data_IF_440974884315
#
_entry.id   IF_440974884315
#
_cell.length_a   1.000
_cell.length_b   1.000
_cell.length_c   1.000
_cell.angle_alpha   90.00
_cell.angle_beta   90.00
_cell.angle_gamma   90.00
#
_symmetry.space_group_name_H-M   'P 1'
#
loop_
_entity.id
_entity.type
_entity.pdbx_description
1 polymer ?
#
# COMPACT_ATOMS: atom_id res chain seq x y z
N UNK A 1 -9.26 -17.78 5.15
CA UNK A 1 -7.93 -16.89 5.81
C UNK A 1 -7.34 -16.40 5.01
N UNK A 2 -6.56 -14.74 5.70
CA UNK A 2 -6.24 -14.32 4.62
C UNK A 2 -4.39 -14.59 4.24
N UNK A 3 -3.93 -14.76 3.00
CA UNK A 3 -2.56 -15.30 2.69
C UNK A 3 -1.82 -14.19 3.11
N UNK A 4 -0.36 -14.47 3.65
CA UNK A 4 0.57 -13.92 4.21
C UNK A 4 1.61 -14.76 3.31
N UNK A 5 2.10 -13.80 1.86
CA UNK A 5 2.79 -14.26 1.29
C UNK A 5 4.87 -13.76 2.14
N UNK A 6 5.60 -14.51 1.82
CA UNK A 6 6.79 -14.02 2.62
C UNK A 6 7.76 -13.65 0.91
N UNK A 7 8.62 -13.14 1.00
CA UNK A 7 9.38 -12.48 0.07
C UNK A 7 10.65 -11.72 0.23
N UNK A 8 11.94 -12.43 0.22
CA UNK A 8 13.13 -12.41 0.44
C UNK A 8 13.81 -11.14 -0.60
N UNK A 9 14.19 -10.18 -0.04
CA UNK A 9 14.97 -9.31 -0.97
C UNK A 9 15.85 -8.52 -0.31
N UNK A 10 16.96 -9.88 -0.41
CA UNK A 10 18.16 -8.90 1.08
C UNK A 10 18.99 -7.67 0.24
N UNK A 11 19.12 -7.73 -1.37
CA UNK A 11 19.67 -6.69 -1.14
C UNK A 11 18.84 -5.30 -1.74
N UNK A 12 17.34 -5.51 -1.11
CA UNK A 12 16.51 -4.41 -0.90
C UNK A 12 17.15 -3.39 0.42
N UNK A 13 17.82 -2.92 0.50
CA UNK A 13 18.40 -1.76 1.00
C UNK A 13 17.79 -0.52 1.32
N UNK A 14 17.77 0.86 1.91
CA UNK A 14 17.93 2.25 1.87
C UNK A 14 18.55 3.15 2.29
N UNK A 15 20.02 2.09 2.29
CA UNK A 15 21.11 3.47 2.66
C UNK A 15 21.38 3.78 1.94
N UNK A 16 21.48 3.15 0.51
CA UNK A 16 21.73 3.38 -0.80
C UNK A 16 20.90 3.70 -1.70
N UNK A 17 20.88 4.24 -3.03
CA UNK A 17 19.80 4.13 -3.68
C UNK A 17 19.42 2.82 -4.29
N UNK A 18 18.04 2.58 -4.01
CA UNK A 18 17.37 1.06 -4.26
C UNK A 18 17.55 0.55 -5.85
N UNK A 19 17.63 -0.46 -6.63
CA UNK A 19 18.06 -0.53 -7.59
C UNK A 19 15.56 -0.88 -7.58
N UNK A 20 15.08 -0.06 -7.54
CA UNK A 20 13.43 -0.21 -7.53
C UNK A 20 13.05 -1.06 -8.69
N UNK A 21 13.70 -0.94 -10.14
CA UNK A 21 12.66 -1.79 -11.39
C UNK A 21 13.07 -3.31 -10.84
N UNK A 22 14.06 -3.76 -10.34
CA UNK A 22 14.59 -4.99 -10.48
C UNK A 22 13.72 -5.31 -9.23
N UNK A 23 13.81 -4.54 -7.90
CA UNK A 23 12.81 -5.19 -6.63
C UNK A 23 11.63 -5.13 -6.96
N UNK A 24 11.17 -4.26 -7.93
CA UNK A 24 9.82 -4.47 -8.18
C UNK A 24 9.20 -5.47 -8.95
N UNK A 25 9.97 -5.80 -10.25
CA UNK A 25 10.12 -7.23 -11.01
C UNK A 25 9.42 -8.23 -10.12
N UNK A 26 10.80 -8.37 -8.83
CA UNK A 26 10.51 -9.96 -7.97
C UNK A 26 9.44 -9.35 -7.17
N UNK A 27 8.67 -8.71 -7.02
CA UNK A 27 7.24 -8.51 -5.99
C UNK A 27 6.28 -8.70 -7.31
N UNK A 28 6.40 -8.22 -8.18
CA UNK A 28 5.46 -7.68 -9.42
C UNK A 28 5.10 -9.62 -9.97
N UNK A 29 6.21 -10.41 -9.80
CA UNK A 29 6.60 -12.13 -10.26
C UNK A 29 5.22 -12.30 -9.28
N UNK A 30 5.75 -12.13 -7.96
CA UNK A 30 4.92 -12.99 -6.85
C UNK A 30 3.73 -12.36 -7.03
N UNK A 31 3.19 -11.12 -6.99
CA UNK A 31 1.59 -11.24 -7.20
C UNK A 31 1.54 -11.68 -8.19
N UNK A 32 1.56 -11.10 -9.87
CA UNK A 32 1.11 -12.39 -10.80
C UNK A 32 1.04 -14.20 -10.73
N UNK A 33 1.82 -14.23 -10.11
CA UNK A 33 1.61 -16.31 -9.80
C UNK A 33 0.67 -16.07 -9.03
N UNK A 34 0.33 -15.57 -7.71
CA UNK A 34 -1.12 -15.44 -7.09
C UNK A 34 -2.36 -14.69 -7.30
N UNK A 35 -2.89 -14.29 -8.14
CA UNK A 35 -3.23 -13.22 -8.35
C UNK A 35 -3.84 -13.17 -9.82
N UNK A 36 -3.37 -13.90 -11.12
CA UNK A 36 -3.70 -13.88 -12.11
C UNK A 36 -5.14 -13.14 -12.90
N UNK A 37 -4.65 -12.44 -13.62
CA UNK A 37 -5.81 -11.72 -13.94
C UNK A 37 -7.01 -11.10 -12.98
N UNK A 38 -6.37 -11.01 -12.11
CA UNK A 38 -7.09 -10.24 -11.08
C UNK A 38 -7.58 -8.70 -11.46
N UNK A 39 -8.48 -7.97 -10.80
CA UNK A 39 -8.50 -6.50 -11.05
C UNK A 39 -8.17 -6.58 -9.18
N UNK A 40 -7.00 -5.43 -8.64
CA UNK A 40 -6.28 -5.08 -6.93
C UNK A 40 -6.49 -3.67 -7.44
N UNK A 41 -6.43 -3.30 -5.82
CA UNK A 41 -5.50 -2.39 -5.46
C UNK A 41 -4.91 -2.72 -4.53
N UNK A 42 -3.50 -1.60 -4.18
CA UNK A 42 -1.90 -2.05 -3.95
C UNK A 42 -1.73 -1.29 -2.84
N UNK A 43 -1.50 -1.05 -1.67
CA UNK A 43 -1.28 -0.68 -0.41
C UNK A 43 0.13 -0.82 -0.10
N UNK A 44 0.65 0.09 0.16
CA UNK A 44 2.29 -0.02 0.34
C UNK A 44 2.65 0.96 1.79
N UNK A 45 3.22 -0.13 2.76
CA UNK A 45 3.53 0.18 4.12
C UNK A 45 4.99 0.50 4.33
N UNK A 46 5.45 1.11 5.41
CA UNK A 46 7.13 0.89 6.36
C UNK A 46 6.39 0.76 7.79
N UNK A 47 7.01 -0.36 8.42
CA UNK A 47 7.13 -0.15 10.02
C UNK A 47 7.27 1.29 10.50
N UNK A 48 8.36 2.04 9.43
CA UNK A 48 8.55 3.50 9.94
C UNK A 48 6.77 4.08 10.69
N UNK A 49 5.71 3.91 9.57
CA UNK A 49 4.44 4.25 9.72
C UNK A 49 3.64 3.82 11.04
N UNK A 50 4.04 2.58 11.48
CA UNK A 50 3.58 2.01 12.79
C UNK A 50 4.71 2.11 14.03
N UNK A 51 5.08 3.32 14.55
CA UNK A 51 5.53 3.16 16.01
C UNK A 51 5.29 2.36 16.90
N UNK A 52 5.93 1.59 17.68
CA UNK A 52 5.76 0.91 18.48
C UNK A 52 4.94 -0.59 17.80
N UNK A 53 5.00 -0.98 17.03
CA UNK A 53 4.61 -2.22 16.40
C UNK A 53 5.52 -3.06 15.44
N UNK A 54 6.26 -4.20 15.79
CA UNK A 54 6.48 -5.09 14.53
C UNK A 54 5.81 -5.29 13.46
N UNK A 55 6.57 -5.64 12.22
CA UNK A 55 5.81 -6.19 11.00
C UNK A 55 4.90 -7.22 11.30
N UNK A 56 4.85 -7.92 11.88
CA UNK A 56 3.92 -9.51 12.23
C UNK A 56 2.61 -8.92 12.70
N UNK A 57 2.85 -7.86 13.67
CA UNK A 57 2.08 -6.95 14.55
C UNK A 57 0.96 -6.24 13.90
N UNK A 58 1.43 -5.80 13.03
CA UNK A 58 0.66 -4.44 11.86
C UNK A 58 0.12 -5.74 10.82
N UNK A 59 0.81 -7.03 10.59
CA UNK A 59 -0.25 -7.68 9.25
C UNK A 59 -0.97 -8.05 10.28
N UNK A 60 -1.51 -8.53 11.83
CA UNK A 60 -1.96 -9.27 12.21
C UNK A 60 -3.28 -8.25 12.49
N UNK A 61 -3.08 -6.96 12.74
CA UNK A 61 -4.39 -6.02 12.70
C UNK A 61 -4.99 -5.83 11.45
N UNK A 62 -3.93 -5.70 10.34
CA UNK A 62 -4.76 -5.33 8.97
C UNK A 62 -5.52 -7.07 8.69
N UNK A 63 -5.13 -8.32 9.03
CA UNK A 63 -5.79 -9.30 9.01
C UNK A 63 -7.23 -9.50 9.54
N UNK A 64 -7.19 -8.78 10.85
CA UNK A 64 -8.25 -8.65 12.04
C UNK A 64 -9.04 -7.62 11.63
N UNK A 65 -8.86 -5.98 11.05
CA UNK A 65 -9.56 -5.00 10.73
C UNK A 65 -9.74 -5.01 8.92
N UNK A 66 -8.82 -5.29 8.33
CA UNK A 66 -9.09 -4.80 7.21
C UNK A 66 -8.29 -4.32 6.41
N UNK A 67 -7.48 -3.49 7.20
CA UNK A 67 -6.26 -2.24 6.95
C UNK A 67 -5.62 -1.89 8.10
N UNK A 68 -4.87 -1.14 7.38
CA UNK A 68 -3.35 -0.58 8.60
C UNK A 68 -4.24 0.78 9.58
N UNK A 69 -4.66 0.95 9.28
CA UNK A 69 -5.18 2.58 10.05
C UNK A 69 -6.22 2.02 10.92
N UNK A 70 -5.61 1.63 12.33
CA UNK A 70 -6.61 0.90 13.16
C UNK A 70 -6.44 2.23 14.50
N UNK A 71 -5.40 3.40 14.32
CA UNK A 71 -5.51 4.30 15.29
C UNK A 71 -5.92 5.40 14.54
N UNK A 72 -7.51 5.65 14.95
CA UNK A 72 -8.25 6.96 14.60
C UNK A 72 -7.71 8.52 15.36
N UNK A 73 -6.70 8.27 15.88
CA UNK A 73 -6.02 9.79 16.50
C UNK A 73 -4.99 10.10 16.12
N UNK A 74 -4.18 9.24 14.71
CA UNK A 74 -2.85 8.86 14.32
C UNK A 74 -2.95 10.43 13.43
N UNK A 75 -2.06 11.52 14.00
CA UNK A 75 -1.93 12.90 13.23
C UNK A 75 -1.01 12.19 11.68
N UNK A 76 -1.65 13.29 10.94
CA UNK A 76 -0.90 13.07 9.34
C UNK A 76 -1.46 11.89 8.60
N UNK A 77 -2.10 11.39 9.00
CA UNK A 77 -2.55 9.97 7.73
C UNK A 77 -3.56 11.37 7.00
N UNK A 78 -3.69 11.09 5.60
CA UNK A 78 -3.64 12.39 4.64
C UNK A 78 -5.41 12.70 4.58
N UNK A 79 -6.37 12.34 5.86
CA UNK A 79 -8.00 13.05 6.15
C UNK A 79 -7.94 14.69 6.20
N UNK A 80 -6.67 15.06 6.74
CA UNK A 80 -7.18 16.99 6.53
C UNK A 80 -6.96 17.85 6.04
N UNK A 81 -6.39 17.16 4.79
CA UNK A 81 -6.42 17.38 3.12
C UNK A 81 -6.96 17.01 2.07
N UNK A 82 -8.45 16.78 2.02
CA UNK A 82 -9.19 15.90 1.58
C UNK A 82 -10.60 16.72 1.22
N UNK A 83 -10.71 17.66 0.91
CA UNK A 83 -12.04 18.65 0.76
C UNK A 83 -13.35 17.74 1.09
N UNK A 84 -13.17 17.66 2.50
CA UNK A 84 -14.37 16.95 3.16
C UNK A 84 -15.01 15.67 2.44
N UNK A 85 -14.19 14.89 2.00
CA UNK A 85 -14.46 13.56 1.28
C UNK A 85 -13.81 12.61 2.31
N UNK A 86 -14.60 11.86 2.48
CA UNK A 86 -13.96 10.78 3.49
C UNK A 86 -13.51 9.26 2.65
N UNK A 87 -12.39 9.07 2.71
CA UNK A 87 -11.51 7.93 2.44
C UNK A 87 -11.09 6.92 3.48
N UNK A 88 -11.47 5.35 3.26
CA UNK A 88 -10.98 4.87 3.92
C UNK A 88 -9.38 4.35 4.34
N UNK A 89 -8.50 4.17 2.84
CA UNK A 89 -6.95 4.45 2.62
C UNK A 89 -7.01 4.73 1.48
N UNK A 90 -5.66 5.09 0.96
CA UNK A 90 -5.01 5.32 -0.31
C UNK A 90 -4.18 4.10 -0.78
N UNK A 91 -4.70 3.87 -2.55
CA UNK A 91 -3.66 2.47 -2.76
C UNK A 91 -4.07 3.03 -4.24
N UNK A 92 -3.18 2.32 -5.40
CA UNK A 92 -3.36 2.37 -6.66
C UNK A 92 -3.58 1.13 -7.18
N UNK A 93 -4.96 1.14 -7.90
CA UNK A 93 -5.65 0.53 -8.63
C UNK A 93 -5.20 -0.55 -10.35
N UNK A 94 -4.99 -1.82 -10.08
CA UNK A 94 -4.20 -2.50 -11.35
C UNK A 94 -5.24 -3.37 -11.49
N UNK A 95 -4.65 -3.96 -13.12
CA UNK A 95 -4.91 -5.32 -13.43
C UNK A 95 -3.93 -6.06 -13.81
N UNK A 96 -4.36 -7.06 -13.20
CA UNK A 96 -2.88 -8.16 -13.07
C UNK A 96 -2.57 -9.04 -14.12
N UNK A 97 -1.86 -8.52 -15.15
CA UNK A 97 -1.72 -9.48 -16.39
C UNK A 97 0.12 -9.23 -16.51
N UNK A 98 0.51 -9.99 -17.74
CA UNK A 98 1.97 -10.66 -17.44
C UNK A 98 2.93 -9.51 -17.63
N UNK A 99 2.46 -8.04 -18.47
CA UNK A 99 3.28 -7.06 -18.73
C UNK A 99 2.99 -6.01 -17.97
N UNK A 100 1.83 -6.15 -16.54
CA UNK A 100 1.91 -5.27 -16.20
C UNK A 100 2.98 -4.59 -15.31
N UNK A 101 3.22 -3.73 -15.17
CA UNK A 101 4.30 -3.35 -13.78
C UNK A 101 3.99 -2.66 -12.70
N UNK A 102 3.64 -2.79 -11.33
CA UNK A 102 2.90 -2.14 -10.34
C UNK A 102 3.76 -1.48 -9.61
N UNK A 103 5.20 -2.41 -8.92
CA UNK A 103 6.09 -2.04 -7.56
C UNK A 103 6.82 -1.02 -7.68
N UNK A 104 7.44 -1.00 -9.02
CA UNK A 104 8.44 0.27 -9.17
C UNK A 104 8.43 1.17 -8.37
N UNK A 105 7.19 1.89 -8.90
CA UNK A 105 7.00 3.66 -8.43
C UNK A 105 6.64 3.70 -7.07
N UNK A 106 5.83 2.21 -6.34
CA UNK A 106 5.69 2.53 -4.88
C UNK A 106 7.19 2.26 -3.98
N UNK A 107 7.96 1.82 -4.95
CA UNK A 107 9.60 1.47 -4.17
C UNK A 107 10.36 3.14 -4.36
N UNK A 108 10.10 3.30 -4.99
CA UNK A 108 11.27 4.54 -5.63
C UNK A 108 10.60 5.69 -4.59
N UNK A 109 9.20 5.85 -4.40
CA UNK A 109 8.50 6.76 -3.49
C UNK A 109 9.10 6.73 -2.40
N UNK A 110 8.90 5.41 -1.86
CA UNK A 110 9.52 5.17 -0.57
C UNK A 110 11.13 6.01 0.49
N UNK A 111 11.78 5.66 -1.34
CA UNK A 111 13.05 6.53 -0.99
C UNK A 111 13.09 8.08 -1.22
N UNK A 112 12.65 8.46 -2.33
CA UNK A 112 12.63 9.90 -3.24
C UNK A 112 11.64 10.82 -2.45
N UNK A 113 10.39 10.59 -1.87
CA UNK A 113 9.68 11.07 -0.99
C UNK A 113 9.96 11.66 0.15
N UNK A 114 10.48 10.78 0.87
CA UNK A 114 11.12 11.22 2.38
C UNK A 114 12.28 12.22 2.44
N UNK A 115 13.07 12.04 1.36
CA UNK A 115 14.20 13.26 1.08
C UNK A 115 14.19 14.26 0.33
N UNK A 116 13.02 14.66 -0.60
CA UNK A 116 12.29 16.17 -1.00
C UNK A 116 12.25 16.28 0.56
N UNK A 117 11.75 16.25 1.47
CA UNK A 117 11.30 16.66 2.58
C UNK A 117 12.63 16.52 3.71
N UNK A 118 13.67 16.20 3.39
CA UNK A 118 14.43 16.59 4.13
C UNK A 118 14.67 15.28 5.23
N UNK A 119 13.90 13.89 5.30
CA UNK A 119 13.35 13.08 5.58
C UNK A 119 14.58 11.71 5.53
N UNK A 120 14.68 10.80 6.29
CA UNK A 120 15.72 9.64 6.14
C UNK A 120 14.71 8.91 5.03
N UNK A 121 15.09 8.01 4.34
CA UNK A 121 14.56 7.33 3.14
C UNK A 121 13.94 5.75 3.82
N UNK A 122 12.92 5.10 3.40
CA UNK A 122 11.96 4.53 4.59
C UNK A 122 12.03 3.67 3.35
N UNK A 123 12.30 2.04 4.11
CA UNK A 123 11.87 0.52 3.50
C UNK A 123 10.54 0.18 3.40
N UNK A 124 10.28 -0.25 2.08
CA UNK A 124 8.85 -0.99 2.01
C UNK A 124 8.66 -2.17 1.87
N UNK A 125 8.00 -2.37 3.01
CA UNK A 125 7.65 -3.46 4.58
C UNK A 125 6.84 -4.25 3.87
N UNK A 126 5.63 -3.82 3.80
CA UNK A 126 4.40 -4.70 3.58
C UNK A 126 3.91 -3.79 2.30
N UNK A 127 2.70 -5.22 1.64
CA UNK A 127 1.88 -4.62 0.32
C UNK A 127 0.65 -5.36 1.18
N UNK A 128 0.08 -4.52 0.78
CA UNK A 128 -1.50 -5.31 0.98
C UNK A 128 -2.35 -5.49 -0.22
N UNK A 129 -2.88 -6.05 -0.71
CA UNK A 129 -3.49 -6.31 -1.74
C UNK A 129 -4.98 -6.45 -1.54
N UNK A 130 -5.78 -6.11 -2.25
CA UNK A 130 -7.03 -5.81 -1.93
C UNK A 130 -7.84 -5.91 -3.24
N UNK A 131 -9.28 -6.43 -2.91
CA UNK A 131 -10.04 -6.59 -4.50
C UNK A 131 -10.70 -5.42 -4.74
N UNK A 132 -10.69 -5.18 -6.14
CA UNK A 132 -10.80 -3.93 -6.60
C UNK A 132 -12.62 -3.92 -6.60
N UNK A 133 -13.16 -4.99 -6.70
CA UNK A 133 -14.60 -5.13 -6.87
C UNK A 133 -15.42 -4.68 -5.37
N UNK A 134 -14.79 -5.14 -4.57
CA UNK A 134 -15.18 -4.95 -2.98
C UNK A 134 -14.73 -2.99 -2.23
N UNK A 135 -14.20 -2.62 -3.50
CA UNK A 135 -13.69 -1.27 -2.97
C UNK A 135 -14.83 -0.28 -4.16
N UNK A 136 -14.68 1.26 -3.19
CA UNK A 136 -15.48 2.33 -4.63
C UNK A 136 -14.57 3.68 -4.19
N UNK A 137 -14.08 3.53 -5.86
CA UNK A 137 -13.06 4.84 -5.53
C UNK A 137 -13.81 6.21 -5.88
N UNK A 138 -12.86 7.08 -4.76
CA UNK A 138 -13.31 7.98 -4.13
C UNK A 138 -12.04 9.04 -4.89
N UNK A 139 -12.52 10.00 -6.38
CA UNK A 139 -11.75 11.07 -6.49
C UNK A 139 -11.61 12.19 -5.41
N UNK A 140 -10.58 12.71 -5.30
CA UNK A 140 -10.05 13.67 -4.55
C UNK A 140 -9.22 15.06 -5.19
N UNK A 141 -8.82 15.56 -4.39
CA UNK A 141 -8.18 16.92 -4.82
C UNK A 141 -7.06 17.42 -3.03
N UNK A 142 -6.03 17.76 -3.14
CA UNK A 142 -5.53 17.68 -1.57
C UNK A 142 -5.80 19.48 -2.01
N UNK A 143 -5.75 19.89 -0.89
CA UNK A 143 -5.76 21.48 -0.72
C UNK A 143 -4.38 22.21 -1.76
N UNK A 144 -4.67 23.42 -2.44
CA UNK A 144 -3.45 24.20 -2.71
C UNK A 144 -3.21 23.14 -4.22
N UNK A 145 -3.95 22.40 -5.02
CA UNK A 145 -3.45 21.22 -6.00
C UNK A 145 -4.84 21.49 -7.24
N UNK A 146 -4.69 21.67 -8.21
CA UNK A 146 -5.44 21.58 -9.42
C UNK A 146 -6.05 20.28 -9.74
N UNK A 147 -5.06 19.51 -9.32
CA UNK A 147 -5.09 17.64 -10.14
C UNK A 147 -6.19 17.10 -9.66
N UNK A 148 -7.30 16.59 -9.49
CA UNK A 148 -8.02 15.38 -9.47
C UNK A 148 -7.42 13.90 -9.01
N UNK A 149 -6.83 13.68 -7.92
CA UNK A 149 -6.49 11.63 -7.55
C UNK A 149 -7.44 11.18 -7.64
N UNK A 150 -7.39 10.08 -7.92
CA UNK A 150 -7.89 8.65 -8.06
C UNK A 150 -7.40 7.34 -6.99
N UNK A 151 -6.14 7.71 -6.45
CA UNK A 151 -5.84 6.56 -5.61
C UNK A 151 -6.21 6.63 -4.14
N UNK A 152 -7.69 7.08 -3.35
CA UNK A 152 -8.38 6.88 -2.63
C UNK A 152 -9.64 5.97 -2.65
N UNK A 153 -10.08 5.43 -1.37
CA UNK A 153 -10.98 4.09 -1.60
C UNK A 153 -11.78 3.96 -0.18
N UNK A 154 -12.84 3.70 -0.44
CA UNK A 154 -13.64 3.75 0.60
C UNK A 154 -14.48 1.80 0.32
N UNK A 155 -14.94 1.05 1.32
CA UNK A 155 -15.08 0.08 1.74
C UNK A 155 -16.31 -0.44 1.19
N UNK A 156 -16.79 -1.20 0.64
CA UNK A 156 -18.48 -1.03 -0.13
C UNK A 156 -19.04 -1.50 1.18
N UNK A 157 -18.32 -2.52 1.75
CA UNK A 157 -18.76 -3.18 3.30
C UNK A 157 -18.21 -2.46 4.51
N UNK A 158 -18.35 -1.77 4.94
CA UNK A 158 -17.75 -0.87 6.22
C UNK A 158 -17.98 -1.52 7.62
N UNK A 159 -18.84 -2.57 6.98
CA UNK A 159 -19.08 -3.74 8.59
C UNK A 159 -17.96 -4.42 8.84
N UNK A 160 -17.53 -5.22 7.44
CA UNK A 160 -16.67 -6.31 7.05
C UNK A 160 -15.45 -6.21 5.97
N UNK A 161 -14.83 -4.91 6.44
CA UNK A 161 -13.54 -4.48 5.70
C UNK A 161 -12.67 -5.47 5.34
N UNK A 162 -12.77 -6.73 5.82
CA UNK A 162 -11.78 -7.85 5.80
C UNK A 162 -12.02 -8.80 4.60
N UNK A 163 -12.89 -8.69 4.28
CA UNK A 163 -13.53 -9.24 2.53
C UNK A 163 -12.79 -8.49 1.33
N UNK A 164 -12.37 -7.74 1.59
CA UNK A 164 -11.70 -6.67 0.48
C UNK A 164 -10.04 -7.40 0.94
N UNK A 165 -9.55 -7.95 1.80
CA UNK A 165 -8.33 -8.21 1.66
C UNK A 165 -7.96 -9.66 0.65
N UNK A 166 -7.23 -9.73 -0.47
CA UNK A 166 -6.95 -11.18 -1.02
C UNK A 166 -5.28 -11.52 -0.29
N UNK A 167 -4.78 -10.73 -0.26
CA UNK A 167 -3.45 -11.21 0.59
C UNK A 167 -2.29 -9.98 1.04
N UNK A 168 -1.68 -10.25 1.51
CA UNK A 168 -0.59 -9.38 2.04
C UNK A 168 0.94 -9.96 2.04
N UNK A 169 1.70 -9.65 0.91
CA UNK A 169 3.15 -9.96 0.97
C UNK A 169 4.07 -9.17 2.14
N UNK A 170 5.04 -9.67 2.95
CA UNK A 170 5.49 -9.73 3.29
C UNK A 170 7.41 -9.23 2.89
N UNK A 171 8.13 -8.16 2.90
CA UNK A 171 9.37 -7.75 2.02
C UNK A 171 10.15 -8.79 3.41
N UNK A 172 11.55 -9.64 3.50
CA UNK A 172 12.18 -9.67 4.32
C UNK A 172 13.37 -8.73 3.96
#
# INVERSE_FOLDING_TARGET
MIPVYQIKIPEYTVKEKPDWVNIGIKIDKKIKKHFPNKKIAIRCLSSKDHKGKSISQVINIIKKIGHDRYNPKRKGDRYENIQNKHIDFFALGFTVKPKTIMLENFIESFYVWPLKFNKKPTRLEIVIIYDLSKLKRIPHQYEGRNDIKKDGFVFKNPKNKKEALLGIMKIL
#
